data_IF_853405813317
#
_entry.id   IF_853405813317
#
_cell.length_a   1.000
_cell.length_b   1.000
_cell.length_c   1.000
_cell.angle_alpha   90.00
_cell.angle_beta   90.00
_cell.angle_gamma   90.00
#
_symmetry.space_group_name_H-M   'P 1'
#
loop_
_entity.id
_entity.type
_entity.pdbx_description
1 polymer ?
#
# COMPACT_ATOMS: atom_id res chain seq x y z
N UNK A 1 7.80 1.94 14.07
CA UNK A 1 6.70 2.22 13.79
C UNK A 1 5.71 0.98 13.69
N UNK A 2 4.64 0.70 14.27
CA UNK A 2 3.67 -0.47 13.67
C UNK A 2 2.50 0.57 13.26
N UNK A 3 2.28 0.17 12.09
CA UNK A 3 1.02 0.04 11.29
C UNK A 3 -0.39 1.00 11.85
N UNK A 4 -0.90 2.05 11.58
CA UNK A 4 -2.23 2.15 12.00
C UNK A 4 -3.08 1.57 11.03
N UNK A 5 -3.78 0.23 11.72
CA UNK A 5 -4.79 0.03 10.74
C UNK A 5 -3.88 -0.66 9.18
N UNK A 6 -3.57 -2.14 9.63
CA UNK A 6 -3.07 -2.93 8.76
C UNK A 6 -3.63 -3.31 7.02
N UNK A 7 -3.53 -3.94 6.16
CA UNK A 7 -4.26 -4.05 5.18
C UNK A 7 -4.01 -5.51 5.17
N UNK A 8 -2.75 -6.15 5.57
CA UNK A 8 -2.01 -7.34 5.63
C UNK A 8 -1.39 -7.40 7.07
N UNK A 9 -2.53 -8.44 7.75
CA UNK A 9 -1.86 -8.65 9.27
C UNK A 9 -0.60 -9.51 9.45
N UNK A 10 0.35 -10.34 8.68
CA UNK A 10 1.33 -10.94 8.55
C UNK A 10 1.71 -11.46 7.21
N UNK A 11 3.19 -11.31 6.85
CA UNK A 11 3.75 -11.70 6.05
C UNK A 11 4.52 -13.18 6.22
N UNK A 12 4.68 -14.06 5.38
CA UNK A 12 5.62 -15.48 5.41
C UNK A 12 6.36 -15.34 4.01
N UNK A 13 7.48 -15.66 4.38
CA UNK A 13 8.58 -16.36 2.97
C UNK A 13 9.29 -16.78 3.05
N UNK A 14 10.24 -17.21 2.28
CA UNK A 14 10.80 -18.37 2.05
C UNK A 14 12.70 -18.45 2.11
N UNK A 15 12.59 -18.74 3.91
CA UNK A 15 13.52 -18.12 4.45
C UNK A 15 14.89 -18.66 3.52
N UNK A 16 14.52 -20.10 3.27
CA UNK A 16 16.08 -21.08 3.08
C UNK A 16 16.49 -20.73 1.88
N UNK A 17 15.59 -19.87 0.69
CA UNK A 17 16.17 -19.46 -0.65
C UNK A 17 16.86 -18.25 -0.86
N UNK A 18 17.69 -18.13 -1.27
CA UNK A 18 18.68 -16.65 -1.61
C UNK A 18 17.84 -15.21 -1.70
N UNK A 19 18.55 -14.81 -1.17
CA UNK A 19 17.88 -13.28 -0.94
C UNK A 19 16.23 -13.18 -0.02
N UNK A 20 16.67 -13.97 0.65
CA UNK A 20 15.29 -13.90 1.66
C UNK A 20 14.48 -12.61 2.16
N UNK A 21 15.47 -11.66 2.50
CA UNK A 21 14.73 -10.72 3.03
C UNK A 21 14.66 -9.37 2.31
N UNK A 22 15.18 -9.60 0.39
CA UNK A 22 14.65 -9.02 -0.48
C UNK A 22 13.33 -9.77 -0.84
N UNK A 23 13.19 -11.15 -0.36
CA UNK A 23 11.86 -11.30 -0.88
C UNK A 23 10.49 -10.69 0.22
N UNK A 24 10.58 -10.81 1.51
CA UNK A 24 10.19 -9.62 2.48
C UNK A 24 9.91 -8.67 2.25
N UNK A 25 10.78 -7.75 1.32
CA UNK A 25 10.98 -6.18 1.69
C UNK A 25 9.86 -6.26 0.43
N UNK A 26 10.19 -7.31 -0.67
CA UNK A 26 8.84 -7.28 -1.81
C UNK A 26 7.81 -7.18 -1.54
N UNK A 27 7.27 -8.26 -0.44
CA UNK A 27 5.84 -8.34 -0.09
C UNK A 27 5.19 -7.40 0.69
N UNK A 28 6.19 -6.78 1.37
CA UNK A 28 5.54 -5.58 2.13
C UNK A 28 5.63 -4.43 1.00
N UNK A 29 6.38 -4.29 0.29
CA UNK A 29 6.41 -3.19 -0.89
C UNK A 29 4.84 -3.81 -1.60
N UNK A 30 4.44 -4.75 -2.21
CA UNK A 30 3.54 -4.92 -2.83
C UNK A 30 2.38 -4.86 -1.98
N UNK A 31 2.00 -5.36 -0.71
CA UNK A 31 0.79 -4.72 0.06
C UNK A 31 0.44 -3.81 0.05
N UNK A 32 1.98 -2.58 0.43
CA UNK A 32 1.41 -1.49 0.63
C UNK A 32 1.17 -0.74 -0.63
N UNK A 33 1.16 -1.11 -2.13
CA UNK A 33 0.95 -0.61 -3.32
C UNK A 33 -0.55 -1.33 -3.41
N UNK A 34 -1.13 -1.77 -3.13
CA UNK A 34 -2.74 -2.24 -2.82
C UNK A 34 -3.51 -1.79 -1.77
N UNK A 35 -2.50 -1.07 -1.12
CA UNK A 35 -3.03 -0.68 0.33
C UNK A 35 -4.34 0.25 -0.01
N UNK A 36 -3.99 1.19 -0.93
CA UNK A 36 -5.43 2.10 -0.91
C UNK A 36 -6.72 1.63 -1.80
N UNK A 37 -6.38 0.45 -2.58
CA UNK A 37 -7.63 -0.35 -3.15
C UNK A 37 -7.63 -0.97 -1.58
N UNK A 38 -7.24 -1.54 -1.41
CA UNK A 38 -7.82 -2.58 0.10
C UNK A 38 -8.54 -1.85 1.11
N UNK A 39 -8.33 -0.88 1.19
CA UNK A 39 -8.95 0.42 2.06
C UNK A 39 -10.02 0.83 1.56
N UNK A 40 -10.33 1.44 0.34
CA UNK A 40 -11.57 1.63 -0.51
C UNK A 40 -12.51 0.92 -0.11
N UNK A 41 -12.42 -0.34 -0.42
CA UNK A 41 -13.03 -1.47 -0.02
C UNK A 41 -13.59 -2.37 1.05
N UNK A 42 -12.69 -1.99 2.40
CA UNK A 42 -12.56 -2.44 3.35
C UNK A 42 -12.07 -4.16 3.33
N UNK A 43 -11.41 -4.46 2.32
CA UNK A 43 -10.62 -5.71 2.57
C UNK A 43 -9.42 -5.52 3.78
N UNK A 44 -9.55 -7.48 3.82
CA UNK A 44 -7.99 -7.30 4.56
C UNK A 44 -7.86 -8.78 4.16
N UNK A 45 -6.49 -8.84 3.85
CA UNK A 45 -5.78 -9.96 4.11
C UNK A 45 -5.01 -10.64 5.59
N UNK A 46 -5.29 -11.94 6.29
CA UNK A 46 -4.75 -11.79 6.90
C UNK A 46 -3.29 -12.68 7.16
N UNK A 47 -2.88 -13.19 6.04
CA UNK A 47 -1.71 -13.80 5.68
C UNK A 47 -1.00 -13.73 3.95
N UNK A 48 -0.06 -12.76 3.98
CA UNK A 48 0.59 -12.71 3.11
C UNK A 48 1.53 -13.83 2.35
N UNK A 49 2.02 -14.32 1.90
CA UNK A 49 3.11 -15.57 1.74
C UNK A 49 3.54 -15.62 0.17
N UNK A 50 5.13 -15.57 0.53
CA UNK A 50 5.83 -16.12 -0.66
C UNK A 50 5.58 -17.61 -1.00
N UNK A 51 5.69 -17.71 -1.77
CA UNK A 51 5.44 -19.62 -2.63
C UNK A 51 6.11 -20.09 -3.73
N UNK A 52 6.88 -20.96 -3.66
CA UNK A 52 7.44 -21.72 -5.11
C UNK A 52 6.75 -22.71 -5.27
N UNK A 53 5.68 -23.19 -5.79
CA UNK A 53 5.64 -24.58 -5.96
C UNK A 53 6.12 -25.00 -7.74
N UNK A 54 5.91 -26.57 -7.97
CA UNK A 54 6.41 -27.00 -9.00
C UNK A 54 6.31 -26.39 -9.84
N UNK A 55 4.82 -26.44 -10.35
CA UNK A 55 3.85 -26.13 -10.89
C UNK A 55 4.59 -24.64 -11.73
N UNK A 56 5.15 -24.63 -12.62
CA UNK A 56 5.92 -22.73 -13.17
C UNK A 56 4.67 -21.92 -13.56
N UNK A 57 3.68 -22.42 -13.88
CA UNK A 57 2.74 -21.51 -14.73
C UNK A 57 1.82 -20.86 -13.30
N UNK A 58 1.85 -21.55 -12.21
CA UNK A 58 1.11 -21.30 -10.88
C UNK A 58 1.86 -19.94 -10.30
N UNK A 59 0.96 -18.72 -10.80
CA UNK A 59 1.91 -17.60 -10.04
C UNK A 59 1.09 -16.57 -8.62
N UNK A 60 -0.14 -17.35 -8.05
CA UNK A 60 -0.91 -16.58 -7.32
C UNK A 60 -1.73 -17.59 -7.15
N UNK A 61 -2.38 -17.14 -5.87
CA UNK A 61 -3.53 -18.21 -4.90
C UNK A 61 -4.07 -17.50 -4.14
N UNK A 62 -5.46 -17.42 -3.97
CA UNK A 62 -6.14 -17.06 -2.90
C UNK A 62 -6.65 -17.98 -2.16
N UNK A 63 -6.54 -18.37 -0.92
CA UNK A 63 -7.18 -18.93 -0.11
C UNK A 63 -8.03 -18.32 0.88
N UNK A 64 -9.78 -18.80 0.83
CA UNK A 64 -10.65 -18.73 2.04
C UNK A 64 -10.63 -17.35 1.59
N UNK A 65 -10.98 -16.39 0.84
CA UNK A 65 -11.78 -14.81 0.07
C UNK A 65 -10.73 -14.40 1.00
N UNK A 66 -9.47 -14.46 0.88
CA UNK A 66 -8.37 -13.42 1.60
C UNK A 66 -8.00 -13.89 3.06
N UNK A 67 -8.35 -15.07 3.36
CA UNK A 67 -7.56 -15.53 4.63
C UNK A 67 -5.72 -15.72 4.52
N UNK A 68 -5.40 -16.07 2.84
CA UNK A 68 -4.45 -16.03 2.79
C UNK A 68 -4.21 -16.17 1.42
N UNK A 69 -3.07 -15.51 0.44
CA UNK A 69 -2.74 -14.92 -0.50
C UNK A 69 -1.29 -15.03 -0.48
N UNK A 70 -0.96 -16.27 -1.43
CA UNK A 70 0.34 -16.73 -1.97
C UNK A 70 0.62 -16.49 -3.10
N UNK A 71 1.77 -15.60 -3.28
CA UNK A 71 1.86 -14.94 -4.66
C UNK A 71 3.97 -15.84 -4.74
N UNK A 72 3.87 -16.21 -5.94
CA UNK A 72 5.22 -16.70 -6.61
C UNK A 72 6.26 -15.15 -6.83
N UNK A 73 7.17 -15.18 -6.17
CA UNK A 73 8.00 -13.97 -6.34
C UNK A 73 9.23 -14.16 -7.58
N UNK A 74 9.12 -15.41 -7.73
CA UNK A 74 10.56 -16.12 -8.42
C UNK A 74 10.51 -16.30 -9.38
N UNK A 75 11.36 -16.60 -10.52
CA UNK A 75 10.86 -17.59 -11.96
C UNK A 75 11.21 -18.97 -11.66
N UNK A 76 10.64 -19.04 -12.36
CA UNK A 76 10.43 -20.66 -12.10
C UNK A 76 11.82 -21.61 -12.60
N UNK A 77 12.53 -22.68 -12.78
CA UNK A 77 13.94 -22.93 -12.58
C UNK A 77 14.82 -21.67 -12.22
N UNK A 78 15.10 -20.51 -11.98
CA UNK A 78 15.68 -19.89 -11.28
C UNK A 78 14.94 -19.48 -10.02
N UNK A 79 15.76 -19.52 -8.59
CA UNK A 79 15.28 -19.24 -7.26
C UNK A 79 15.64 -18.03 -6.55
N UNK A 80 17.09 -17.85 -7.84
CA UNK A 80 17.84 -16.45 -7.33
C UNK A 80 17.57 -15.64 -8.35
N UNK A 81 16.59 -15.12 -9.30
CA UNK A 81 15.39 -14.48 -10.11
C UNK A 81 14.60 -14.25 -9.67
N UNK A 82 14.42 -12.54 -8.80
CA UNK A 82 12.96 -12.54 -8.83
C UNK A 82 12.00 -11.87 -10.24
N UNK A 83 10.98 -11.98 -10.03
CA UNK A 83 9.99 -11.40 -11.05
C UNK A 83 9.80 -10.25 -11.09
N UNK A 84 9.88 -9.32 -12.81
CA UNK A 84 9.21 -8.15 -12.64
C UNK A 84 8.35 -7.56 -11.52
N UNK A 85 8.80 -6.94 -10.24
CA UNK A 85 7.59 -5.77 -9.35
C UNK A 85 6.35 -5.58 -9.77
N UNK A 86 5.69 -5.18 -11.18
CA UNK A 86 4.61 -4.80 -11.41
C UNK A 86 3.77 -6.13 -11.76
N UNK A 87 4.64 -7.17 -12.29
CA UNK A 87 3.95 -8.52 -12.77
C UNK A 87 3.42 -9.12 -11.20
N UNK A 88 4.14 -9.22 -10.39
CA UNK A 88 3.51 -9.52 -9.23
C UNK A 88 2.65 -8.87 -8.53
N UNK A 89 2.51 -7.04 -8.56
CA UNK A 89 1.61 -6.39 -8.46
C UNK A 89 0.16 -6.70 -8.80
N UNK A 90 0.42 -7.06 -10.55
CA UNK A 90 -0.95 -7.03 -11.26
C UNK A 90 -0.97 -8.85 -10.77
N UNK A 91 -0.41 -9.82 -10.38
CA UNK A 91 -1.54 -10.90 -9.62
C UNK A 91 -1.42 -10.53 -8.15
N UNK A 92 -0.92 -9.91 -7.16
CA UNK A 92 -1.79 -9.06 -6.46
C UNK A 92 -3.09 -8.70 -6.37
N UNK A 93 -3.80 -7.69 -7.51
CA UNK A 93 -4.39 -7.09 -7.90
C UNK A 93 -5.40 -8.22 -8.50
N UNK A 94 -4.76 -9.36 -9.32
CA UNK A 94 -5.71 -10.77 -9.49
C UNK A 94 -6.35 -11.15 -8.79
N UNK A 95 -5.53 -11.83 -7.40
CA UNK A 95 -5.74 -12.41 -6.24
C UNK A 95 -6.58 -11.80 -5.42
N UNK A 96 -6.69 -10.23 -5.50
CA UNK A 96 -7.68 -9.66 -4.38
C UNK A 96 -9.01 -9.67 -4.92
N UNK A 97 -9.50 -9.63 -6.39
CA UNK A 97 -10.46 -9.69 -7.05
C UNK A 97 -11.28 -11.08 -6.49
N UNK A 98 -10.39 -12.75 -6.53
CA UNK A 98 -11.23 -13.37 -5.64
C UNK A 98 -11.36 -13.51 -4.35
N UNK A 99 -11.73 -12.31 -3.61
CA UNK A 99 -12.14 -12.03 -2.28
C UNK A 99 -13.83 -11.94 -2.78
N UNK A 100 -13.85 -11.11 -3.84
CA UNK A 100 -15.60 -11.56 -4.49
C UNK A 100 -16.12 -12.49 -4.70
N UNK A 101 -14.91 -12.45 -6.62
CA UNK A 101 -15.68 -13.24 -6.97
C UNK A 101 -14.78 -14.69 -7.61
N UNK A 102 -15.27 -15.85 -7.56
CA UNK A 102 -14.47 -16.69 -7.30
C UNK A 102 -14.03 -17.16 -9.11
N UNK A 103 -15.16 -17.81 -9.72
CA UNK A 103 -14.79 -17.84 -11.19
C UNK A 103 -14.09 -16.67 -11.88
N UNK A 104 -13.75 -16.69 -13.33
CA UNK A 104 -13.11 -15.93 -14.22
C UNK A 104 -14.26 -15.52 -14.86
N UNK A 105 -15.34 -15.08 -14.77
CA UNK A 105 -16.44 -14.56 -15.26
C UNK A 105 -16.34 -12.99 -15.88
N UNK A 106 -17.25 -12.17 -16.38
CA UNK A 106 -17.03 -10.76 -17.19
C UNK A 106 -16.82 -9.87 -15.48
N UNK A 107 -17.46 -10.43 -14.25
CA UNK A 107 -18.33 -9.64 -13.27
C UNK A 107 -16.67 -9.56 -12.72
N UNK A 108 -15.65 -10.70 -12.80
CA UNK A 108 -13.82 -10.98 -11.81
C UNK A 108 -13.27 -10.01 -13.49
N UNK A 109 -13.61 -10.23 -14.52
CA UNK A 109 -12.65 -9.25 -15.68
C UNK A 109 -12.85 -7.69 -15.36
N UNK A 110 -13.89 -7.32 -14.98
CA UNK A 110 -14.49 -5.98 -14.94
C UNK A 110 -14.02 -5.37 -13.47
N UNK A 111 -13.91 -6.41 -12.82
CA UNK A 111 -13.51 -5.94 -11.20
C UNK A 111 -12.07 -5.46 -11.50
N UNK A 112 -11.51 -6.50 -12.05
CA UNK A 112 -9.13 -7.04 -11.84
C UNK A 112 -9.03 -5.45 -12.87
N UNK A 113 -9.82 -4.67 -14.32
CA UNK A 113 -9.47 -3.80 -14.80
C UNK A 113 -10.24 -2.44 -14.10
N UNK A 114 -10.76 -2.64 -13.27
CA UNK A 114 -11.42 -1.42 -12.71
C UNK A 114 -10.01 -1.20 -11.81
N UNK A 115 -9.60 -2.36 -10.88
CA UNK A 115 -8.64 -2.47 -10.42
C UNK A 115 -6.71 -2.18 -10.50
N UNK A 116 -6.99 -2.39 -11.95
CA UNK A 116 -5.59 -1.99 -12.63
C UNK A 116 -5.52 -0.25 -12.82
N UNK A 117 -7.12 0.20 -12.96
CA UNK A 117 -6.65 1.71 -13.39
C UNK A 117 -6.67 2.60 -12.24
N UNK A 118 -7.31 1.80 -11.24
CA UNK A 118 -6.88 2.73 -10.07
C UNK A 118 -5.75 2.62 -9.52
N UNK A 119 -4.78 1.55 -9.70
CA UNK A 119 -3.69 1.23 -9.40
C UNK A 119 -2.56 2.47 -9.95
N UNK A 120 -2.79 2.07 -11.53
CA UNK A 120 -2.04 3.25 -12.35
C UNK A 120 -2.74 4.29 -12.08
N UNK A 121 -3.71 4.72 -11.68
CA UNK A 121 -4.02 6.13 -11.43
C UNK A 121 -3.38 6.73 -9.72
N UNK A 122 -3.46 5.78 -9.28
CA UNK A 122 -2.60 5.88 -7.99
C UNK A 122 -1.51 5.94 -8.30
N UNK A 123 -0.34 5.69 -9.00
CA UNK A 123 0.93 5.69 -9.70
C UNK A 123 1.18 6.72 -10.31
N UNK A 124 0.59 7.54 -11.44
CA UNK A 124 0.57 9.00 -11.70
C UNK A 124 0.25 10.09 -11.19
N UNK A 125 -0.50 9.66 -9.57
CA UNK A 125 -0.70 10.52 -8.62
C UNK A 125 0.75 10.70 -8.11
N UNK A 126 1.62 9.99 -8.20
CA UNK A 126 3.11 9.46 -7.76
C UNK A 126 3.30 8.84 -6.15
N UNK A 127 1.80 7.77 -6.30
CA UNK A 127 1.22 6.78 -5.18
C UNK A 127 3.25 5.75 -5.86
N UNK A 128 4.05 5.30 -4.53
CA UNK A 128 5.19 4.48 -4.70
C UNK A 128 4.66 3.21 -3.48
N UNK A 129 3.28 3.60 -2.75
CA UNK A 129 3.49 2.73 -1.54
C UNK A 129 3.66 3.91 -0.17
N UNK A 130 3.16 3.37 0.67
CA UNK A 130 3.44 4.37 2.22
C UNK A 130 4.71 4.40 2.36
N UNK A 131 5.47 5.43 2.30
CA UNK A 131 6.46 5.97 2.30
C UNK A 131 7.66 5.47 3.27
N UNK A 132 8.71 4.92 3.20
CA UNK A 132 9.51 4.39 4.05
C UNK A 132 9.78 3.10 4.75
N UNK A 133 9.80 2.37 3.70
CA UNK A 133 10.26 0.57 3.92
C UNK A 133 12.10 0.15 3.86
N UNK A 134 12.63 1.96 3.39
CA UNK A 134 14.35 2.05 3.74
C UNK A 134 14.44 2.39 4.94
N UNK A 135 15.40 1.77 5.91
CA UNK A 135 16.10 2.41 6.49
C UNK A 135 16.40 3.65 6.42
N UNK A 136 15.76 4.99 7.04
CA UNK A 136 15.82 5.86 7.43
C UNK A 136 17.40 6.37 7.84
N UNK A 137 18.28 7.26 6.79
CA UNK A 137 19.63 7.40 7.13
C UNK A 137 19.03 9.39 7.75
N UNK A 138 19.07 9.31 8.76
CA UNK A 138 19.17 10.78 9.20
C UNK A 138 20.20 11.97 8.85
N UNK A 139 19.55 12.38 7.59
CA UNK A 139 20.21 13.40 6.92
C UNK A 139 20.07 15.08 7.52
N UNK A 140 20.85 14.70 8.99
CA UNK A 140 21.04 16.08 10.14
C UNK A 140 21.31 16.01 11.36
N UNK A 141 22.54 15.64 12.14
CA UNK A 141 22.29 16.01 13.62
C UNK A 141 23.91 15.98 13.87
N UNK A 142 24.87 16.05 12.63
CA UNK A 142 26.51 16.19 12.84
C UNK A 142 26.47 17.79 13.03
N UNK A 143 26.73 18.22 13.71
CA UNK A 143 27.26 19.98 13.22
C UNK A 143 28.40 20.02 13.25
N UNK A 144 28.76 19.69 11.93
CA UNK A 144 29.93 19.85 11.33
C UNK A 144 30.41 21.78 11.60
N UNK A 145 31.24 21.90 12.12
CA UNK A 145 32.18 23.65 12.15
C UNK A 145 31.61 24.06 11.41
N UNK A 146 31.02 25.15 11.06
CA UNK A 146 31.36 25.99 9.63
C UNK A 146 32.74 25.95 8.90
N UNK A 147 33.70 25.91 9.71
CA UNK A 147 35.11 25.58 9.15
C UNK A 147 35.51 24.36 8.19
N UNK A 148 34.81 23.13 9.29
CA UNK A 148 35.04 21.75 8.71
C UNK A 148 33.59 21.39 7.26
N UNK A 149 32.82 21.71 7.57
CA UNK A 149 31.50 21.70 6.15
C UNK A 149 32.41 22.84 5.02
N UNK A 150 33.21 23.83 5.05
CA UNK A 150 33.62 24.63 4.38
C UNK A 150 35.06 23.42 3.64
N UNK A 151 35.62 22.84 4.46
CA UNK A 151 36.89 22.51 4.07
C UNK A 151 36.33 21.02 3.24
N UNK A 152 34.99 20.37 3.72
CA UNK A 152 35.00 19.21 3.17
C UNK A 152 34.04 19.33 1.74
N UNK A 153 33.65 20.54 1.87
CA UNK A 153 32.93 21.60 0.61
C UNK A 153 34.37 21.79 -0.54
N UNK A 154 35.00 21.78 -0.11
CA UNK A 154 36.65 22.32 -1.07
C UNK A 154 37.17 20.63 -1.77
N UNK A 155 36.93 20.45 -0.58
CA UNK A 155 37.54 18.86 -1.08
C UNK A 155 36.65 18.00 -2.22
N UNK A 156 35.03 17.95 -1.93
CA UNK A 156 34.46 17.63 -2.79
C UNK A 156 34.39 18.09 -4.12
N UNK A 157 34.47 19.83 -4.08
CA UNK A 157 34.92 20.33 -5.17
C UNK A 157 35.78 20.04 -5.95
N UNK A 158 37.29 19.96 -5.34
CA UNK A 158 38.40 19.16 -6.13
C UNK A 158 37.88 17.59 -6.58
N UNK A 159 37.35 16.89 -6.01
CA UNK A 159 37.03 15.54 -6.84
C UNK A 159 36.27 15.67 -7.73
N UNK A 160 35.41 16.42 -7.96
CA UNK A 160 34.84 16.71 -9.19
C UNK A 160 35.08 17.44 -10.08
N UNK A 161 36.20 18.24 -9.71
CA UNK A 161 37.26 18.73 -10.31
C UNK A 161 38.02 17.68 -11.55
N UNK A 162 38.99 17.03 -10.96
CA UNK A 162 39.40 15.77 -10.93
C UNK A 162 38.73 14.62 -11.26
N UNK A 163 37.67 14.58 -11.48
CA UNK A 163 37.01 13.50 -12.11
C UNK A 163 37.15 13.85 -13.34
N UNK A 164 37.35 14.92 -13.79
CA UNK A 164 36.71 15.14 -15.41
C UNK A 164 35.53 15.81 -15.29
N UNK A 165 35.74 17.00 -15.88
CA UNK A 165 34.10 17.57 -16.62
C UNK A 165 33.99 16.48 -17.69
N UNK A 166 33.49 15.31 -17.94
CA UNK A 166 32.73 15.37 -19.15
C UNK A 166 32.31 16.09 -19.61
N UNK A 167 32.10 16.77 -20.95
CA UNK A 167 31.56 17.90 -22.07
C UNK A 167 30.01 17.10 -21.80
N UNK A 168 29.26 18.04 -21.62
CA UNK A 168 27.74 17.53 -21.15
C UNK A 168 26.91 18.76 -20.25
N UNK A 169 26.70 19.52 -21.09
CA UNK A 169 25.18 20.21 -20.96
C UNK A 169 24.31 20.00 -19.25
N UNK A 170 24.01 20.71 -18.77
CA UNK A 170 23.03 20.68 -17.03
C UNK A 170 22.51 19.21 -17.35
N UNK A 171 22.52 18.52 -17.07
CA UNK A 171 22.12 17.23 -16.41
C UNK A 171 20.72 17.30 -15.86
N UNK A 172 19.20 17.02 -16.76
CA UNK A 172 18.41 17.33 -16.29
C UNK A 172 17.93 15.87 -15.49
N UNK A 173 17.90 16.42 -14.30
CA UNK A 173 17.36 15.27 -12.95
C UNK A 173 15.78 15.13 -13.10
N UNK A 174 15.27 14.19 -13.73
CA UNK A 174 13.88 13.79 -14.42
C UNK A 174 13.91 13.76 -15.62
N UNK A 175 13.01 13.45 -15.88
CA UNK A 175 12.35 13.29 -17.96
C UNK A 175 13.11 12.54 -18.33
N UNK A 176 13.34 11.58 -18.74
CA UNK A 176 13.54 10.75 -19.89
C UNK A 176 12.51 11.45 -20.84
N UNK A 177 12.95 11.86 -21.69
CA UNK A 177 12.13 11.75 -23.32
C UNK A 177 11.72 10.70 -23.60
N UNK A 178 10.23 10.45 -23.87
CA UNK A 178 10.10 9.23 -24.33
C UNK A 178 10.94 7.93 -25.33
N UNK A 179 11.27 7.08 -25.01
CA UNK A 179 12.72 6.70 -25.83
C UNK A 179 12.01 6.28 -27.33
N UNK A 180 12.13 6.73 -28.17
CA UNK A 180 11.29 6.02 -29.96
C UNK A 180 12.42 4.96 -29.66
N UNK A 181 10.91 4.23 -29.89
CA UNK A 181 11.29 2.81 -30.15
C UNK A 181 11.26 1.51 -29.47
N UNK A 182 9.78 1.91 -28.37
CA UNK A 182 8.45 0.81 -28.13
C UNK A 182 7.39 1.19 -29.04
N UNK A 183 7.55 0.85 -30.42
CA UNK A 183 5.90 0.89 -30.84
C UNK A 183 4.64 0.76 -30.46
N UNK A 184 3.65 1.05 -30.41
CA UNK A 184 2.78 1.23 -28.99
C UNK A 184 1.89 0.03 -29.41
N UNK A 185 1.86 -0.66 -30.72
CA UNK A 185 1.41 -1.89 -30.83
C UNK A 185 1.92 -2.83 -29.98
N UNK A 186 3.66 -3.42 -30.12
CA UNK A 186 4.44 -4.04 -29.49
C UNK A 186 4.17 -3.42 -27.98
N UNK A 187 4.07 -2.02 -27.13
CA UNK A 187 3.54 -2.03 -25.97
C UNK A 187 2.37 -2.41 -25.50
N UNK A 188 1.17 -2.47 -25.92
CA UNK A 188 -0.02 -3.15 -26.29
C UNK A 188 -0.01 -4.55 -26.30
N UNK A 189 0.70 -5.32 -27.16
CA UNK A 189 1.23 -6.38 -27.12
C UNK A 189 2.25 -7.35 -26.09
N UNK A 190 2.77 -6.73 -25.29
CA UNK A 190 3.30 -7.57 -24.51
C UNK A 190 2.29 -6.92 -22.78
N UNK A 191 1.66 -6.05 -23.24
CA UNK A 191 0.65 -5.54 -22.17
C UNK A 191 -0.12 -6.88 -21.90
N UNK A 192 -0.95 -7.23 -23.24
CA UNK A 192 -2.06 -8.14 -23.36
C UNK A 192 -1.43 -9.72 -23.30
N UNK A 193 -0.26 -9.75 -23.31
CA UNK A 193 0.32 -11.16 -23.42
C UNK A 193 0.64 -11.27 -21.34
N UNK A 194 1.23 -10.30 -21.00
CA UNK A 194 1.34 -10.10 -19.22
C UNK A 194 -0.22 -10.36 -18.81
N UNK A 195 -0.70 -9.95 -19.13
CA UNK A 195 -2.61 -10.46 -18.66
C UNK A 195 -3.03 -12.11 -19.03
N UNK A 196 -2.42 -12.29 -19.94
CA UNK A 196 -2.71 -13.58 -20.67
C UNK A 196 -2.43 -14.47 -19.63
N UNK A 197 -0.83 -14.25 -19.41
CA UNK A 197 -0.24 -14.81 -18.18
C UNK A 197 -0.23 -14.90 -17.02
N UNK A 198 -0.90 -13.22 -16.37
CA UNK A 198 -2.00 -13.52 -15.06
C UNK A 198 -3.09 -14.72 -14.87
N UNK A 199 -3.58 -14.57 -16.11
CA UNK A 199 -4.73 -15.47 -16.01
C UNK A 199 -4.61 -16.88 -15.89
N UNK A 200 -3.54 -17.27 -16.73
CA UNK A 200 -3.41 -18.91 -16.83
C UNK A 200 -2.08 -18.69 -15.70
N UNK A 201 -1.53 -17.90 -15.06
CA UNK A 201 -1.20 -18.81 -13.69
C UNK A 201 -1.96 -18.43 -12.64
N UNK A 202 -3.27 -18.07 -12.12
CA UNK A 202 -3.96 -18.44 -11.00
C UNK A 202 -4.59 -20.13 -10.60
N UNK A 203 -4.04 -20.72 -9.53
CA UNK A 203 -4.71 -21.55 -8.95
C UNK A 203 -5.79 -21.77 -9.25
N UNK A 204 -6.53 -20.80 -8.39
CA UNK A 204 -7.88 -20.68 -7.81
C UNK A 204 -9.32 -21.74 -8.67
N UNK A 205 -8.77 -21.42 -9.60
CA UNK A 205 -9.81 -21.99 -10.70
C UNK A 205 -9.59 -23.98 -11.18
N UNK A 206 -7.93 -23.85 -11.25
CA UNK A 206 -7.99 -25.27 -11.88
C UNK A 206 -7.52 -26.06 -10.30
N UNK A 207 -7.22 -25.95 -9.39
CA UNK A 207 -7.27 -26.64 -7.90
C UNK A 207 -8.52 -26.98 -7.80
N UNK A 208 -8.60 -28.16 -7.10
CA UNK A 208 -9.78 -28.03 -5.43
C UNK A 208 -9.87 -27.25 -4.19
N UNK A 209 -10.41 -27.11 -3.79
CA UNK A 209 -10.77 -26.50 -2.47
C UNK A 209 -9.56 -27.21 -1.56
N UNK A 210 -9.11 -28.22 -1.38
CA UNK A 210 -8.27 -28.93 -0.86
C UNK A 210 -6.94 -28.66 -1.00
N UNK A 211 -6.92 -29.40 -2.18
CA UNK A 211 -5.48 -28.83 -3.07
C UNK A 211 -5.06 -27.22 -2.79
N UNK A 212 -5.72 -26.12 -2.68
CA UNK A 212 -6.15 -24.75 -2.52
C UNK A 212 -5.51 -25.03 -1.30
N UNK A 213 -6.01 -25.34 -0.18
CA UNK A 213 -6.03 -25.20 1.11
C UNK A 213 -4.38 -26.16 1.54
N UNK A 214 -4.00 -27.16 1.18
CA UNK A 214 -2.85 -27.79 1.29
C UNK A 214 -1.86 -27.37 0.38
N UNK A 215 -1.96 -26.50 -0.70
CA UNK A 215 -0.88 -25.75 -1.49
C UNK A 215 -0.28 -24.62 -0.17
N UNK A 216 -1.51 -23.81 0.28
CA UNK A 216 -1.40 -22.66 0.97
C UNK A 216 -0.61 -22.83 2.53
N UNK A 217 -0.93 -24.20 2.70
CA UNK A 217 -0.60 -24.87 4.25
C UNK A 217 0.99 -24.86 4.16
N UNK A 218 1.42 -25.54 3.27
CA UNK A 218 2.77 -25.79 2.58
C UNK A 218 3.53 -24.62 2.78
N UNK A 219 2.89 -23.75 2.14
CA UNK A 219 3.67 -22.48 1.57
C UNK A 219 4.36 -21.84 2.90
N UNK A 220 2.90 -21.91 4.00
CA UNK A 220 3.07 -21.30 5.41
C UNK A 220 4.31 -22.54 6.41
N UNK A 221 4.29 -23.26 5.92
CA UNK A 221 4.69 -24.11 6.53
C UNK A 221 6.24 -24.00 6.60
N UNK A 222 6.88 -23.58 5.44
CA UNK A 222 8.35 -23.38 4.61
C UNK A 222 9.02 -21.91 4.63
N UNK A 223 7.87 -21.24 5.14
CA UNK A 223 8.13 -19.90 5.26
C UNK A 223 7.96 -19.44 6.71
N UNK A 224 9.16 -18.29 6.62
CA UNK A 224 9.24 -17.69 8.27
C UNK A 224 8.57 -16.19 8.40
N UNK A 225 7.75 -16.89 9.15
CA UNK A 225 6.31 -15.78 10.08
C UNK A 225 6.77 -14.70 9.91
N UNK A 226 6.30 -13.42 9.57
CA UNK A 226 6.55 -12.12 10.31
C UNK A 226 5.14 -11.25 10.60
N UNK A 227 5.04 -11.13 11.86
CA UNK A 227 3.95 -10.69 12.44
C UNK A 227 4.05 -8.99 12.53
N UNK A 228 2.45 -8.42 12.17
CA UNK A 228 2.78 -7.32 12.32
C UNK A 228 2.20 -6.90 13.48
N UNK A 229 3.00 -5.99 14.47
CA UNK A 229 2.33 -6.11 16.12
C UNK A 229 0.92 -4.85 16.07
N UNK A 230 -0.16 -5.01 16.36
CA UNK A 230 -1.06 -4.34 16.48
C UNK A 230 -0.96 -3.19 17.36
N UNK A 231 -0.50 -1.78 17.58
CA UNK A 231 -0.59 -1.06 18.94
C UNK A 231 -2.03 -1.09 19.15
N UNK A 232 -2.22 -1.02 20.34
CA UNK A 232 -3.93 -1.14 20.96
C UNK A 232 -3.83 -0.07 20.80
N UNK A 233 -4.48 1.28 20.16
CA UNK A 233 -5.13 2.20 20.55
C UNK A 233 -5.43 2.51 22.14
N UNK A 234 -4.68 3.68 22.56
CA UNK A 234 -4.93 4.04 23.72
C UNK A 234 -6.38 4.81 23.54
N UNK A 235 -7.33 4.58 24.06
CA UNK A 235 -8.42 4.84 24.07
C UNK A 235 -8.16 5.99 24.91
N UNK A 236 -7.92 7.33 24.25
CA UNK A 236 -8.54 8.42 25.06
C UNK A 236 -9.81 8.29 25.58
N UNK A 237 -10.07 8.03 26.80
CA UNK A 237 -10.91 8.34 27.15
C UNK A 237 -11.02 10.02 27.55
N UNK A 238 -11.82 10.67 26.84
CA UNK A 238 -12.43 12.10 26.90
C UNK A 238 -12.75 11.79 28.78
N UNK A 239 -12.44 12.86 29.48
CA UNK A 239 -12.53 13.32 30.59
C UNK A 239 -14.08 13.77 30.52
N UNK A 240 -14.90 12.46 31.15
CA UNK A 240 -16.35 12.70 31.64
C UNK A 240 -16.38 14.50 31.68
N UNK A 241 -17.17 15.37 31.27
CA UNK A 241 -17.19 16.49 32.12
C UNK A 241 -18.58 16.40 33.11
N UNK A 242 -17.81 17.05 34.24
CA UNK A 242 -18.95 17.30 34.94
C UNK A 242 -20.44 18.06 34.92
N UNK A 243 -21.81 17.20 35.18
CA UNK A 243 -22.82 17.54 35.10
C UNK A 243 -23.02 18.68 35.56
N UNK A 244 -23.04 20.21 35.28
CA UNK A 244 -23.42 20.74 36.31
C UNK A 244 -25.09 21.50 35.83
N UNK A 245 -25.81 21.56 37.11
CA UNK A 245 -26.86 21.17 36.86
C UNK A 245 -27.26 23.11 36.62
N UNK A 246 -27.73 23.40 35.96
CA UNK A 246 -28.19 24.68 35.42
C UNK A 246 -30.27 24.63 36.00
N UNK A 247 -30.52 25.05 36.96
CA UNK A 247 -31.97 25.46 37.09
C UNK A 247 -32.38 26.75 36.26
N UNK A 248 -32.96 26.04 35.79
CA UNK A 248 -34.08 27.10 35.13
C UNK A 248 -34.96 28.09 35.73
N UNK A 249 -34.34 29.26 36.82
CA UNK A 249 -35.70 30.41 37.18
C UNK A 249 -36.49 31.30 36.45
N UNK A 250 -37.66 31.45 36.59
CA UNK A 250 -38.46 32.14 35.83
C UNK A 250 -37.88 33.57 36.28
N UNK A 251 -38.09 34.70 35.01
CA UNK A 251 -38.26 35.97 35.54
C UNK A 251 -39.64 36.46 36.56
N UNK A 252 -39.97 37.09 36.93
CA UNK A 252 -40.56 37.86 37.91
C UNK A 252 -40.75 39.18 37.10
N UNK A 253 -41.62 39.59 36.84
CA UNK A 253 -41.95 40.76 36.27
C UNK A 253 -42.72 42.03 37.34
N UNK A 254 -41.77 42.78 38.05
CA UNK A 254 -42.09 43.98 38.68
C UNK A 254 -42.42 45.34 37.94
N UNK A 255 -44.01 45.33 38.55
CA UNK A 255 -44.42 46.24 38.43
C UNK A 255 -44.02 47.65 38.44
N UNK A 256 -44.01 49.05 37.89
CA UNK A 256 -44.12 50.40 38.23
C UNK A 256 -45.02 51.03 37.85
N UNK A 257 -45.57 51.99 38.86
CA UNK A 257 -46.95 53.02 38.61
C UNK A 257 -46.47 53.82 37.48
N UNK A 258 -47.26 54.31 37.09
CA UNK A 258 -47.39 55.63 36.51
C UNK A 258 -49.45 56.18 36.52
N UNK A 259 -49.17 57.38 37.48
CA UNK A 259 -50.63 57.75 37.98
C UNK A 259 -50.70 59.15 36.96
N UNK A 260 -52.18 59.16 36.55
CA UNK A 260 -52.48 60.88 36.30
C UNK A 260 -52.94 60.37 34.62
N UNK A 261 -54.50 60.87 34.00
CA UNK A 261 -55.60 61.41 35.40
C UNK A 261 -56.76 61.46 34.30
N UNK A 262 -57.87 61.52 34.35
CA UNK A 262 -59.63 62.47 33.97
C UNK A 262 -59.43 61.73 32.21
N UNK A 263 -61.12 61.65 31.98
CA UNK A 263 -62.23 61.75 32.63
C UNK A 263 -63.03 60.86 31.00
N UNK A 264 -64.72 60.89 31.41
CA UNK A 264 -64.98 60.13 30.40
C UNK A 264 -66.17 60.41 29.29
N UNK A 265 -65.99 60.16 28.22
CA UNK A 265 -67.66 60.85 27.54
C UNK A 265 -67.84 59.18 26.67
N UNK A 266 -69.26 58.76 26.84
CA UNK A 266 -70.36 58.37 25.95
C UNK A 266 -70.56 58.57 24.87
N UNK A 267 -70.46 57.53 23.80
CA UNK A 267 -71.80 57.51 22.94
C UNK A 267 -70.96 56.59 21.63
#
# INVERSE_FOLDING_TARGET
MPEHDPAVLSYSHLSDFPRADNALHTLKKVASMVKPIMRARGWKVKQLVEFYPEQQNLLGLNVNKGQKVCLRLRYPGDRDQFMPFESVVDTMLHELCHIVHGPHNEQFHALWDQLRQEQEGLIMKGYSGEGFLSQGQRLGGSSVSPLEARRLARQQAEKRRAQGQGTGFGRRLGGSGAAPTRNMRQAFAAAAERRKRTMEGCGTQRLTEKEIYDIGDTATRMGFAHRQRRTRQMKWRLPKHCGNSFKRTKPKTRQVHRIISQQPIHL
#
